data_IF_257442248435
#
_entry.id   IF_257442248435
#
_cell.length_a   1.000
_cell.length_b   1.000
_cell.length_c   1.000
_cell.angle_alpha   90.00
_cell.angle_beta   90.00
_cell.angle_gamma   90.00
#
_symmetry.space_group_name_H-M   'P 1'
#
loop_
_entity.id
_entity.type
_entity.pdbx_description
1 polymer ?
#
# COMPACT_ATOMS: atom_id res chain seq x y z
N UNK A 1 -19.20 -2.78 6.80
CA UNK A 1 -20.11 -2.01 7.34
C UNK A 1 -18.94 -0.91 8.49
N UNK A 2 -19.17 0.22 7.98
CA UNK A 2 -17.98 1.32 8.90
C UNK A 2 -18.34 2.33 10.02
N UNK A 3 -17.53 2.37 11.13
CA UNK A 3 -18.50 2.80 12.66
C UNK A 3 -16.80 4.34 12.23
N UNK A 4 -17.47 5.23 11.59
CA UNK A 4 -16.51 6.56 11.94
C UNK A 4 -17.02 7.19 13.44
N UNK A 5 -16.48 8.14 14.28
CA UNK A 5 -16.42 8.59 15.46
C UNK A 5 -15.41 9.67 15.28
N UNK A 6 -15.68 10.96 15.07
CA UNK A 6 -15.22 11.78 15.17
C UNK A 6 -15.52 13.03 16.30
N UNK A 7 -14.51 13.70 17.09
CA UNK A 7 -14.55 14.43 18.09
C UNK A 7 -13.68 15.93 17.89
N UNK A 8 -14.85 17.22 16.65
CA UNK A 8 -13.44 17.86 16.75
C UNK A 8 -14.18 19.06 17.61
N UNK A 9 -13.18 19.81 18.07
CA UNK A 9 -12.73 20.91 19.13
C UNK A 9 -12.13 22.11 18.43
N UNK A 10 -12.36 23.56 19.22
CA UNK A 10 -12.12 24.84 18.64
C UNK A 10 -11.90 24.85 16.84
N UNK A 11 -13.04 24.89 16.97
CA UNK A 11 -13.03 25.19 15.14
C UNK A 11 -12.68 26.18 14.89
N UNK A 12 -13.20 27.36 15.66
CA UNK A 12 -13.14 29.03 15.04
C UNK A 12 -11.65 29.43 15.14
N UNK A 13 -10.48 28.62 16.18
CA UNK A 13 -9.26 29.29 15.66
C UNK A 13 -8.60 27.96 15.18
N UNK A 14 -8.07 26.84 16.43
CA UNK A 14 -6.97 25.79 15.90
C UNK A 14 -7.61 24.64 16.55
N UNK A 15 -8.50 24.03 15.21
CA UNK A 15 -9.31 22.66 15.24
C UNK A 15 -8.27 21.49 15.52
N UNK A 16 -8.68 20.87 16.78
CA UNK A 16 -8.35 19.42 17.03
C UNK A 16 -9.14 18.43 16.77
N UNK A 17 -8.80 17.61 15.93
CA UNK A 17 -9.27 16.63 15.16
C UNK A 17 -8.94 15.67 16.35
N UNK A 18 -9.95 14.34 16.61
CA UNK A 18 -9.84 13.05 17.29
C UNK A 18 -10.81 12.15 16.24
N UNK A 19 -10.15 11.75 16.07
CA UNK A 19 -11.32 10.68 15.03
C UNK A 19 -10.98 9.00 15.42
N UNK A 20 -11.41 8.12 15.40
CA UNK A 20 -11.66 6.55 15.03
C UNK A 20 -12.31 6.30 13.92
N UNK A 21 -11.67 5.38 13.08
CA UNK A 21 -12.50 4.45 11.57
C UNK A 21 -12.27 3.43 12.34
N UNK A 22 -13.32 2.28 12.25
CA UNK A 22 -13.14 1.03 12.79
C UNK A 22 -14.32 0.51 11.29
N UNK A 23 -14.15 -0.79 10.63
CA UNK A 23 -14.86 -1.13 9.50
C UNK A 23 -14.32 -1.87 8.66
N UNK A 24 -15.01 -2.45 7.66
CA UNK A 24 -15.07 -3.52 6.70
C UNK A 24 -15.80 -2.80 5.88
N UNK A 25 -14.76 -3.14 4.48
CA UNK A 25 -15.44 -2.49 3.23
C UNK A 25 -14.88 -4.14 2.48
N UNK A 26 -16.14 -4.30 1.48
CA UNK A 26 -16.22 -5.44 0.25
C UNK A 26 -15.96 -5.22 -0.56
N UNK A 27 -14.27 -4.71 -1.48
CA UNK A 27 -13.87 -4.04 -2.49
C UNK A 27 -14.79 -4.33 -3.72
N UNK A 28 -15.70 -5.24 -3.88
CA UNK A 28 -16.42 -5.50 -5.24
C UNK A 28 -17.72 -4.49 -5.37
N UNK A 29 -18.17 -4.08 -3.64
CA UNK A 29 -19.18 -2.41 -3.57
C UNK A 29 -18.17 -1.27 -4.11
N UNK A 30 -17.08 -0.81 -3.45
CA UNK A 30 -16.58 0.11 -4.22
C UNK A 30 -16.49 0.66 -5.20
N UNK A 31 -16.78 -0.47 -6.46
CA UNK A 31 -16.97 0.00 -7.75
C UNK A 31 -18.06 0.08 -7.98
N UNK A 32 -19.13 0.11 -7.22
CA UNK A 32 -20.36 0.43 -7.68
C UNK A 32 -20.69 1.55 -6.78
N UNK A 33 -20.41 2.29 -5.47
CA UNK A 33 -20.64 3.90 -5.39
C UNK A 33 -19.71 4.54 -6.17
N UNK A 34 -18.14 3.89 -6.00
CA UNK A 34 -18.33 5.22 -7.00
C UNK A 34 -17.27 4.39 -8.51
N UNK A 35 -17.53 5.57 -9.46
CA UNK A 35 -17.44 4.55 -10.88
C UNK A 35 -15.70 4.62 -11.29
N UNK A 36 -15.07 3.89 -10.63
CA UNK A 36 -13.80 3.36 -11.66
C UNK A 36 -13.99 2.08 -12.73
N UNK A 37 -13.25 2.69 -13.77
CA UNK A 37 -13.40 2.11 -14.82
C UNK A 37 -12.37 1.02 -14.37
N UNK A 38 -12.97 -0.16 -14.35
CA UNK A 38 -12.06 -1.12 -14.36
C UNK A 38 -12.30 -2.52 -15.10
N UNK A 39 -11.45 -2.90 -15.81
CA UNK A 39 -11.84 -4.41 -16.84
C UNK A 39 -12.75 -5.08 -16.17
N UNK A 40 -11.67 -5.26 -14.87
CA UNK A 40 -12.63 -6.78 -14.33
C UNK A 40 -12.90 -6.16 -12.35
N UNK A 41 -14.13 -6.30 -12.04
CA UNK A 41 -14.48 -5.98 -10.45
C UNK A 41 -13.19 -6.12 -9.44
N UNK A 42 -12.87 -5.56 -8.79
CA UNK A 42 -11.91 -5.96 -7.84
C UNK A 42 -13.19 -6.77 -6.98
N UNK A 43 -11.66 -7.47 -6.06
CA UNK A 43 -12.34 -8.46 -4.78
C UNK A 43 -11.64 -8.21 -3.81
N UNK A 44 -11.58 -8.76 -3.07
CA UNK A 44 -11.17 -8.56 -1.25
C UNK A 44 -11.74 -8.61 0.01
N UNK A 45 -11.31 -8.34 1.05
CA UNK A 45 -12.12 -7.67 2.00
C UNK A 45 -10.95 -6.84 2.63
N UNK A 46 -10.98 -5.63 2.29
CA UNK A 46 -10.18 -4.57 3.60
C UNK A 46 -11.19 -4.44 4.87
N UNK A 47 -10.38 -4.67 6.18
CA UNK A 47 -10.73 -3.98 7.55
C UNK A 47 -9.56 -3.34 7.59
N UNK A 48 -9.62 -2.41 8.40
CA UNK A 48 -9.56 -0.87 8.98
C UNK A 48 -9.96 -0.78 10.50
N UNK A 49 -8.94 -0.37 11.43
CA UNK A 49 -9.26 -0.32 12.72
C UNK A 49 -7.73 0.46 12.92
N UNK A 50 -8.29 1.80 12.48
CA UNK A 50 -7.25 3.44 12.92
C UNK A 50 -8.08 4.65 13.78
N UNK A 51 -7.04 4.67 14.45
CA UNK A 51 -7.14 6.43 15.04
C UNK A 51 -6.14 7.56 14.58
N UNK A 52 -6.91 8.53 14.86
CA UNK A 52 -6.05 9.92 14.34
C UNK A 52 -6.49 10.96 14.88
N UNK A 53 -5.73 11.71 15.43
CA UNK A 53 -5.67 12.78 16.42
C UNK A 53 -4.18 13.95 15.70
N UNK A 54 -4.81 15.51 15.73
CA UNK A 54 -4.40 16.60 15.26
C UNK A 54 -4.92 17.40 14.79
N UNK A 55 -4.05 18.78 14.97
CA UNK A 55 -4.73 20.12 15.45
C UNK A 55 -4.48 20.59 13.53
N UNK A 56 -5.42 21.40 13.22
CA UNK A 56 -5.06 21.83 12.36
C UNK A 56 -3.98 22.90 11.63
N UNK A 57 -3.72 23.43 12.69
CA UNK A 57 -2.22 24.35 12.66
C UNK A 57 -1.00 23.70 12.53
N UNK A 58 -0.80 22.29 13.11
CA UNK A 58 -0.05 21.32 12.85
C UNK A 58 0.05 20.89 11.23
N UNK A 59 -0.76 20.59 10.21
CA UNK A 59 -0.88 20.51 9.08
C UNK A 59 -0.93 21.43 8.10
N UNK A 60 -1.62 23.17 8.41
CA UNK A 60 -1.43 23.92 7.58
C UNK A 60 0.37 24.29 7.43
N UNK A 61 0.93 24.28 8.66
CA UNK A 61 2.32 24.30 9.38
C UNK A 61 3.85 23.60 8.76
N UNK A 62 2.82 21.96 8.11
CA UNK A 62 3.23 20.89 7.86
C UNK A 62 4.56 20.19 9.05
N UNK A 63 4.12 20.54 10.29
CA UNK A 63 4.49 19.85 11.45
C UNK A 63 3.93 18.33 11.47
N UNK A 64 4.22 17.64 10.88
CA UNK A 64 3.38 16.24 10.42
C UNK A 64 3.81 15.20 11.69
N UNK A 65 4.66 15.74 12.68
CA UNK A 65 5.46 15.08 13.87
C UNK A 65 4.63 15.18 14.74
N UNK A 66 3.52 16.34 15.28
CA UNK A 66 2.49 16.61 15.88
C UNK A 66 0.96 15.57 15.81
N UNK A 67 1.12 15.06 14.30
CA UNK A 67 -0.07 14.31 13.75
C UNK A 67 -0.08 12.44 14.74
N UNK A 68 -0.54 11.83 15.15
CA UNK A 68 -1.19 11.12 15.85
C UNK A 68 -1.99 9.88 15.08
N UNK A 69 -1.44 9.34 14.25
CA UNK A 69 -2.16 8.59 13.58
C UNK A 69 -1.41 6.71 13.87
N UNK A 70 -2.44 6.35 14.12
CA UNK A 70 -2.11 4.77 14.50
C UNK A 70 -3.37 3.84 14.31
N UNK A 71 -2.57 2.58 14.11
CA UNK A 71 -3.86 1.38 13.75
C UNK A 71 -3.38 0.20 13.10
N UNK A 72 -4.28 -0.35 12.36
CA UNK A 72 -3.88 -1.57 11.60
C UNK A 72 -5.00 -1.62 10.22
N UNK A 73 -4.64 -1.79 9.41
CA UNK A 73 -5.36 -2.69 7.87
C UNK A 73 -5.06 -3.76 7.99
N UNK A 74 -5.49 -4.59 7.15
CA UNK A 74 -6.01 -6.07 6.71
C UNK A 74 -6.70 -6.19 5.52
N UNK A 75 -6.03 -6.70 4.40
CA UNK A 75 -6.76 -7.10 3.11
C UNK A 75 -6.88 -8.70 2.98
N UNK A 76 -7.71 -9.63 2.82
CA UNK A 76 -8.16 -10.74 2.29
C UNK A 76 -8.77 -10.72 1.30
N UNK A 77 -8.21 -11.57 0.04
CA UNK A 77 -8.89 -12.42 -0.67
C UNK A 77 -8.88 -11.33 -2.08
N UNK A 78 -7.85 -10.63 -2.23
CA UNK A 78 -7.62 -9.49 -3.10
C UNK A 78 -7.31 -10.06 -4.71
N UNK A 79 -8.26 -10.00 -5.31
CA UNK A 79 -7.21 -9.92 -6.74
C UNK A 79 -7.75 -8.99 -7.62
N UNK A 80 -6.63 -8.64 -8.49
CA UNK A 80 -6.74 -7.65 -9.60
C UNK A 80 -5.95 -7.86 -10.86
N UNK A 81 -6.44 -8.10 -12.03
CA UNK A 81 -6.07 -7.67 -13.49
C UNK A 81 -6.42 -6.86 -13.94
N UNK A 82 -5.38 -6.43 -14.32
CA UNK A 82 -5.11 -5.22 -15.77
C UNK A 82 -4.39 -5.24 -17.06
N UNK A 83 -4.58 -4.18 -17.41
CA UNK A 83 -4.01 -4.68 -19.00
C UNK A 83 -2.11 -4.60 -18.81
N UNK A 84 -1.77 -3.68 -17.34
CA UNK A 84 -0.43 -3.76 -17.18
C UNK A 84 0.40 -4.75 -16.72
N UNK A 85 -0.76 -6.16 -15.95
CA UNK A 85 -0.05 -7.10 -15.55
C UNK A 85 -0.39 -8.57 -16.50
N UNK A 86 1.24 -8.99 -16.56
CA UNK A 86 1.10 -10.72 -17.38
C UNK A 86 -0.07 -11.36 -17.18
N UNK A 87 -0.16 -11.56 -15.52
CA UNK A 87 -1.00 -12.32 -14.88
C UNK A 87 -1.64 -11.72 -13.57
N UNK A 88 -2.96 -11.95 -13.35
CA UNK A 88 -3.83 -12.09 -12.28
C UNK A 88 -2.76 -11.86 -10.86
N UNK A 89 -2.93 -10.67 -10.23
CA UNK A 89 -1.98 -10.78 -8.80
C UNK A 89 -2.85 -10.74 -8.05
N UNK A 90 -2.97 -12.10 -7.46
CA UNK A 90 -3.59 -12.25 -5.76
C UNK A 90 -2.81 -12.27 -4.70
N UNK A 91 -3.14 -11.13 -3.75
CA UNK A 91 -2.60 -11.28 -2.30
C UNK A 91 -4.20 -11.94 -1.42
N UNK A 92 -3.73 -13.19 -1.13
CA UNK A 92 -4.38 -13.90 0.20
C UNK A 92 -4.75 -13.35 1.38
N UNK A 93 -3.37 -12.81 1.52
CA UNK A 93 -3.09 -11.62 2.60
C UNK A 93 -2.20 -10.65 2.92
N UNK A 94 -3.06 -9.18 3.77
CA UNK A 94 -1.85 -8.86 3.69
C UNK A 94 -2.40 -8.21 5.26
N UNK A 95 -1.60 -7.40 5.85
CA UNK A 95 -1.80 -6.75 6.93
C UNK A 95 -1.07 -6.25 7.60
N UNK A 96 -0.88 -4.77 7.78
CA UNK A 96 -0.43 -3.48 7.99
C UNK A 96 -0.56 -3.00 9.42
N UNK A 97 0.32 -2.57 10.14
CA UNK A 97 0.43 -1.61 11.12
C UNK A 97 1.18 -0.40 11.27
N UNK A 98 0.57 0.83 11.79
CA UNK A 98 1.36 1.31 11.40
C UNK A 98 1.32 2.92 12.76
N UNK A 99 2.28 4.00 12.80
CA UNK A 99 2.15 4.96 13.81
C UNK A 99 2.99 5.76 13.86
N UNK A 100 2.63 6.58 13.96
CA UNK A 100 3.42 7.68 13.90
C UNK A 100 5.13 7.65 13.16
N UNK A 101 5.97 7.24 13.45
CA UNK A 101 7.10 6.71 12.93
C UNK A 101 7.56 5.94 12.03
N UNK A 102 6.60 4.66 11.72
CA UNK A 102 6.91 3.86 11.22
C UNK A 102 5.16 2.92 10.93
N UNK A 103 5.55 2.51 9.38
CA UNK A 103 4.60 1.76 9.38
C UNK A 103 5.74 0.02 8.70
N UNK A 104 4.39 -0.73 9.63
CA UNK A 104 5.19 -2.59 9.50
C UNK A 104 4.23 -3.29 8.80
N UNK A 105 4.53 -3.96 7.72
CA UNK A 105 4.09 -4.81 6.63
C UNK A 105 3.95 -5.88 7.77
N UNK A 106 3.17 -6.39 8.73
CA UNK A 106 3.18 -7.66 9.32
C UNK A 106 3.50 -8.98 8.72
N UNK A 107 2.40 -9.34 7.25
CA UNK A 107 2.20 -9.93 6.77
C UNK A 107 2.23 -9.70 5.20
N UNK A 108 2.66 -10.03 4.62
CA UNK A 108 2.00 -10.02 2.88
C UNK A 108 2.15 -11.73 2.26
N UNK A 109 1.09 -11.94 2.11
CA UNK A 109 1.39 -13.33 1.07
C UNK A 109 0.49 -13.22 -0.05
N UNK A 110 1.15 -13.16 -1.39
CA UNK A 110 1.22 -12.82 -2.51
C UNK A 110 0.97 -14.06 -3.38
N UNK A 111 0.56 -14.09 -4.82
CA UNK A 111 0.80 -15.07 -5.64
C UNK A 111 0.42 -14.53 -7.21
N UNK A 112 1.10 -14.60 -8.48
CA UNK A 112 1.20 -14.41 -9.33
C UNK A 112 1.49 -14.91 -10.57
N UNK A 113 1.42 -15.65 -11.19
CA UNK A 113 1.14 -16.72 -12.17
C UNK A 113 1.54 -17.80 -11.55
N UNK A 114 3.17 -18.32 -11.70
CA UNK A 114 3.84 -19.29 -11.10
C UNK A 114 4.43 -19.15 -9.52
N UNK A 115 4.40 -17.73 -9.40
CA UNK A 115 4.86 -17.31 -8.29
C UNK A 115 4.73 -16.92 -6.87
N UNK A 116 5.19 -17.46 -5.64
CA UNK A 116 4.60 -16.61 -4.84
C UNK A 116 5.42 -15.86 -3.77
N UNK A 117 4.71 -14.59 -3.14
CA UNK A 117 5.28 -14.08 -2.54
C UNK A 117 4.86 -14.17 -1.01
N UNK A 118 5.69 -14.07 -0.13
CA UNK A 118 5.82 -13.99 1.06
C UNK A 118 6.68 -12.64 1.91
N UNK A 119 6.51 -12.04 2.60
CA UNK A 119 6.83 -10.44 3.18
C UNK A 119 6.42 -10.15 3.86
N UNK A 120 7.67 -9.62 5.01
CA UNK A 120 7.69 -8.55 6.16
C UNK A 120 8.48 -7.36 6.06
N UNK A 121 7.85 -6.73 6.67
CA UNK A 121 9.43 -5.58 7.12
C UNK A 121 8.58 -4.21 7.33
N UNK A 122 9.51 -3.06 7.03
CA UNK A 122 9.02 -2.31 8.15
C UNK A 122 9.81 -0.51 6.89
N UNK A 123 8.83 0.35 6.80
CA UNK A 123 8.87 1.41 6.51
C UNK A 123 9.02 2.54 7.63
N UNK A 124 10.61 3.50 7.29
CA UNK A 124 10.51 4.30 8.14
C UNK A 124 10.55 5.88 7.53
N UNK A 125 10.00 6.89 8.26
CA UNK A 125 10.26 8.35 7.74
C UNK A 125 9.11 8.86 6.76
N UNK A 126 7.95 7.85 6.97
CA UNK A 126 7.02 7.86 5.99
C UNK A 126 6.27 9.12 5.97
N UNK A 127 6.19 10.05 6.83
CA UNK A 127 5.99 11.53 6.86
C UNK A 127 6.98 12.12 6.16
N UNK A 128 7.97 12.16 6.32
CA UNK A 128 9.37 12.65 5.93
C UNK A 128 9.33 12.71 4.14
N UNK A 129 8.91 11.41 3.80
CA UNK A 129 9.02 11.15 2.22
C UNK A 129 7.65 12.29 2.12
N UNK A 130 6.28 11.80 2.39
CA UNK A 130 5.00 12.79 2.18
C UNK A 130 5.33 13.87 1.71
N UNK A 131 5.93 14.29 2.50
CA UNK A 131 5.73 16.09 3.03
C UNK A 131 6.70 16.63 2.85
N UNK A 132 8.17 16.03 3.16
CA UNK A 132 9.34 16.77 3.31
C UNK A 132 10.14 16.66 1.86
N UNK A 133 9.87 15.27 0.68
CA UNK A 133 10.36 14.77 -0.18
C UNK A 133 11.70 14.25 0.47
N UNK A 134 11.98 13.66 1.72
CA UNK A 134 12.85 12.89 2.14
C UNK A 134 12.64 11.54 1.83
N UNK A 135 14.16 10.54 2.18
CA UNK A 135 14.02 9.23 1.37
C UNK A 135 13.02 8.72 2.44
N UNK A 136 13.10 7.98 1.86
CA UNK A 136 11.32 6.60 2.73
C UNK A 136 12.64 5.78 2.53
N UNK A 137 13.22 4.81 3.67
CA UNK A 137 13.46 4.04 3.85
C UNK A 137 12.95 2.24 4.49
N UNK A 138 13.48 1.37 4.22
CA UNK A 138 12.60 0.16 4.22
C UNK A 138 13.70 -1.32 4.45
N UNK A 139 13.27 -1.95 5.32
CA UNK A 139 13.85 -3.15 5.41
C UNK A 139 12.46 -4.25 5.29
N UNK A 140 12.91 -4.98 4.54
CA UNK A 140 11.79 -6.19 4.31
C UNK A 140 12.94 -7.44 3.84
N UNK A 141 12.22 -8.93 4.60
CA UNK A 141 12.38 -10.15 4.69
C UNK A 141 11.14 -10.40 3.68
N UNK A 142 11.78 -11.20 2.32
CA UNK A 142 11.00 -12.06 1.32
C UNK A 142 11.63 -13.23 1.73
N UNK A 143 10.24 -14.31 1.39
CA UNK A 143 10.68 -15.63 1.26
C UNK A 143 9.92 -15.99 -0.05
N UNK A 144 10.12 -17.26 -1.11
CA UNK A 144 9.25 -17.23 -2.21
C UNK A 144 9.82 -18.79 -2.54
N UNK A 145 8.84 -19.71 -2.63
CA UNK A 145 9.00 -20.96 -3.12
C UNK A 145 9.40 -21.14 -4.37
N UNK A 146 9.09 -20.40 -5.04
CA UNK A 146 8.91 -19.98 -6.88
C UNK A 146 8.95 -18.72 -7.17
N UNK A 147 10.02 -18.15 -7.43
CA UNK A 147 9.93 -17.11 -7.96
C UNK A 147 10.07 -16.87 -9.54
N UNK A 148 9.43 -16.21 -10.29
CA UNK A 148 9.47 -16.56 -12.23
C UNK A 148 9.86 -15.09 -12.32
N UNK A 149 10.10 -14.36 -12.91
CA UNK A 149 10.60 -12.81 -12.82
C UNK A 149 9.69 -12.29 -13.98
N UNK A 150 9.18 -13.34 -15.26
CA UNK A 150 8.20 -13.24 -16.17
C UNK A 150 6.62 -12.98 -15.81
N UNK A 151 6.65 -13.50 -14.45
CA UNK A 151 5.09 -13.08 -13.91
C UNK A 151 4.77 -11.64 -13.53
N UNK A 152 6.00 -11.00 -13.24
CA UNK A 152 6.15 -9.71 -12.98
C UNK A 152 6.57 -8.66 -14.31
N UNK A 153 6.37 -8.92 -15.29
CA UNK A 153 7.10 -8.30 -16.21
C UNK A 153 5.44 -7.96 -17.14
N UNK A 154 5.16 -6.30 -18.02
CA UNK A 154 4.08 -6.39 -18.12
C UNK A 154 4.31 -6.94 -19.63
N UNK A 155 3.06 -7.62 -20.24
CA UNK A 155 2.85 -8.05 -21.21
C UNK A 155 3.36 -7.06 -22.72
N UNK A 156 4.77 -7.68 -22.98
CA UNK A 156 5.60 -6.45 -24.14
C UNK A 156 4.49 -7.02 -25.63
N UNK A 157 3.63 -6.07 -25.52
CA UNK A 157 3.07 -5.84 -27.15
C UNK A 157 4.49 -5.88 -27.93
N UNK A 158 5.09 -7.16 -28.58
CA UNK A 158 5.50 -6.87 -29.53
C UNK A 158 4.73 -6.69 -30.89
N UNK A 159 5.36 -5.93 -31.84
CA UNK A 159 5.28 -5.38 -32.92
C UNK A 159 6.30 -5.40 -33.30
N UNK A 160 7.01 -6.52 -33.92
CA UNK A 160 7.84 -7.15 -34.86
C UNK A 160 8.56 -6.30 -35.50
N UNK A 161 9.70 -5.83 -34.88
CA UNK A 161 11.39 -5.37 -35.76
C UNK A 161 12.20 -5.85 -34.95
N UNK A 162 13.14 -6.72 -35.49
CA UNK A 162 14.32 -7.81 -35.29
C UNK A 162 15.06 -6.65 -34.32
N UNK A 163 15.80 -7.49 -33.21
CA UNK A 163 17.42 -7.42 -33.06
C UNK A 163 17.11 -6.21 -31.93
N UNK A 164 16.87 -6.64 -30.22
CA UNK A 164 17.67 -6.58 -29.19
C UNK A 164 16.78 -6.59 -28.02
N UNK A 165 16.64 -7.42 -27.42
CA UNK A 165 16.07 -7.90 -25.85
C UNK A 165 16.81 -6.92 -25.10
N UNK A 166 16.61 -5.59 -24.92
CA UNK A 166 16.70 -5.26 -23.88
C UNK A 166 15.40 -5.29 -22.47
N UNK A 167 15.98 -6.35 -21.74
CA UNK A 167 15.11 -6.50 -20.67
C UNK A 167 15.69 -5.11 -19.86
N UNK A 168 14.41 -3.92 -19.79
CA UNK A 168 14.54 -3.33 -19.01
C UNK A 168 14.75 -2.96 -17.56
N UNK A 169 15.84 -3.42 -17.02
CA UNK A 169 16.16 -3.41 -15.32
C UNK A 169 15.04 -2.51 -14.23
N UNK A 170 14.28 -3.20 -13.82
CA UNK A 170 13.30 -2.24 -12.69
C UNK A 170 14.11 -1.40 -12.46
N UNK A 171 13.88 0.32 -12.48
CA UNK A 171 14.00 1.57 -11.79
C UNK A 171 13.75 1.85 -10.51
N UNK A 172 14.39 1.36 -9.59
CA UNK A 172 14.24 1.52 -8.60
C UNK A 172 14.03 3.31 -8.04
N UNK A 173 13.21 3.69 -7.76
CA UNK A 173 12.97 4.96 -7.21
C UNK A 173 14.19 5.54 -6.43
N UNK A 174 14.46 6.71 -6.87
CA UNK A 174 15.80 7.13 -6.21
C UNK A 174 15.22 7.96 -4.57
N UNK A 175 14.07 8.08 -4.35
CA UNK A 175 13.21 8.45 -2.56
C UNK A 175 13.02 7.17 -1.87
N UNK A 176 13.79 5.87 -2.40
CA UNK A 176 13.34 5.06 -2.21
C UNK A 176 14.98 3.82 -1.52
N UNK A 177 15.21 4.34 -0.10
CA UNK A 177 16.30 3.39 0.23
C UNK A 177 16.04 2.36 1.28
N UNK A 178 15.87 1.00 0.16
CA UNK A 178 15.12 -0.22 0.96
C UNK A 178 16.82 -1.50 0.63
N UNK A 179 16.76 -1.50 1.98
CA UNK A 179 16.87 -3.34 1.90
C UNK A 179 16.01 -4.38 2.09
N UNK A 180 16.44 -5.69 1.54
CA UNK A 180 15.48 -6.31 0.96
C UNK A 180 16.66 -8.15 1.29
N UNK A 181 16.31 -8.66 1.94
CA UNK A 181 16.67 -9.99 2.25
C UNK A 181 15.66 -10.80 1.58
N UNK A 182 16.29 -11.78 0.92
CA UNK A 182 15.44 -12.86 -0.16
C UNK A 182 15.74 -14.22 0.44
N UNK A 183 15.01 -15.10 0.39
CA UNK A 183 15.16 -16.76 0.43
C UNK A 183 14.46 -16.95 -0.98
N UNK A 184 14.80 -17.50 -1.36
CA UNK A 184 13.89 -18.74 -2.69
C UNK A 184 14.25 -19.61 -2.77
#
# INVERSE_FOLDING_TARGET
VFNAKANIRNIATNALVDAELKGTIILANVTKAYPVKLDKPLTGILKADVKTKFDMKSVETSQYQNIQNSGVVSLTGFNYEGPEMAKPFKINQAAVAFNPSQIRLNQFDAKTGASDLQVTGTLDNFYGFVFKNQILKGNFNMNSTKLVVSDFMAPTTTTSEEGKKTTEAVKIPSFLDCSVTAKA
#
